data_IF_480157790868
#
_entry.id   IF_480157790868
#
_cell.length_a   1.000
_cell.length_b   1.000
_cell.length_c   1.000
_cell.angle_alpha   90.00
_cell.angle_beta   90.00
_cell.angle_gamma   90.00
#
_symmetry.space_group_name_H-M   'P 1'
#
loop_
_entity.id
_entity.type
_entity.pdbx_description
1 polymer ?
#
# COMPACT_ATOMS: atom_id res chain seq x y z
N UNK A 1 7.78 -5.87 11.16
CA UNK A 1 8.67 -5.32 10.12
C UNK A 1 7.46 -4.86 9.49
N UNK A 2 6.97 -3.25 9.59
CA UNK A 2 5.85 -3.15 8.47
C UNK A 2 6.19 -3.68 6.86
N UNK A 3 5.46 -4.08 6.35
CA UNK A 3 5.64 -4.16 4.74
C UNK A 3 4.61 -3.61 4.08
N UNK A 4 4.89 -3.02 2.71
CA UNK A 4 3.80 -2.39 1.87
C UNK A 4 3.80 -2.97 0.60
N UNK A 5 2.42 -3.37 0.42
CA UNK A 5 2.59 -4.36 -0.53
C UNK A 5 1.60 -4.41 -1.97
N UNK A 6 1.60 -4.21 -3.12
CA UNK A 6 0.54 -3.84 -4.04
C UNK A 6 -0.01 -5.11 -4.66
N UNK A 7 -0.71 -5.55 -4.57
CA UNK A 7 -1.53 -6.74 -4.93
C UNK A 7 -2.39 -5.96 -6.67
N UNK A 8 -2.40 -7.04 -7.61
CA UNK A 8 -2.79 -6.45 -8.92
C UNK A 8 -4.60 -7.62 -8.36
N UNK A 9 -5.57 -6.76 -8.78
CA UNK A 9 -6.79 -7.76 -8.83
C UNK A 9 -7.83 -7.26 -9.76
N UNK A 10 -7.83 -8.36 -10.75
CA UNK A 10 -9.16 -8.24 -11.44
C UNK A 10 -10.74 -7.76 -11.36
N UNK A 11 -11.05 -6.67 -11.30
CA UNK A 11 -12.11 -6.15 -11.07
C UNK A 11 -13.66 -7.11 -11.97
N UNK A 12 -14.90 -6.61 -11.65
CA UNK A 12 -15.68 -7.44 -12.24
C UNK A 12 -15.97 -7.02 -13.59
N UNK A 13 -15.75 -5.68 -13.92
CA UNK A 13 -15.67 -5.09 -15.79
C UNK A 13 -14.66 -5.26 -16.64
N UNK A 14 -13.51 -6.41 -15.51
CA UNK A 14 -12.49 -6.55 -16.52
C UNK A 14 -10.99 -5.75 -16.39
N UNK A 15 -11.14 -4.43 -15.70
CA UNK A 15 -10.20 -4.08 -15.22
C UNK A 15 -9.47 -4.53 -14.21
N UNK A 16 -8.40 -3.99 -14.17
CA UNK A 16 -7.00 -4.40 -13.37
C UNK A 16 -7.10 -3.14 -11.62
N UNK A 17 -7.64 -3.47 -10.53
CA UNK A 17 -7.78 -2.80 -9.82
C UNK A 17 -6.19 -3.32 -9.02
N UNK A 18 -5.63 -2.03 -8.79
CA UNK A 18 -4.17 -1.90 -7.47
C UNK A 18 -4.55 -2.25 -6.08
N UNK A 19 -4.64 -2.62 -5.33
CA UNK A 19 -5.07 -2.64 -3.88
C UNK A 19 -3.42 -2.58 -3.15
N UNK A 20 -3.18 -1.18 -2.62
CA UNK A 20 -2.26 -1.07 -2.04
C UNK A 20 -2.13 -0.97 -0.11
N UNK A 21 -1.66 -2.11 0.63
CA UNK A 21 -1.60 -2.78 1.79
C UNK A 21 -0.84 -2.32 2.48
N UNK A 22 -0.74 -1.81 3.79
CA UNK A 22 0.15 -1.85 4.79
C UNK A 22 -0.53 -3.40 5.73
N UNK A 23 0.61 -3.48 6.06
CA UNK A 23 0.93 -4.73 6.91
C UNK A 23 1.98 -4.69 8.14
N UNK A 24 1.74 -4.82 9.11
CA UNK A 24 2.68 -4.81 10.43
C UNK A 24 3.03 -6.30 11.07
N UNK A 25 3.63 -6.96 10.27
CA UNK A 25 4.18 -7.94 10.67
C UNK A 25 4.19 -8.62 12.46
N UNK A 26 4.54 -7.13 13.33
CA UNK A 26 4.44 -7.97 14.49
C UNK A 26 3.37 -7.83 15.26
N UNK A 27 2.34 -7.15 14.99
CA UNK A 27 1.04 -7.33 15.20
C UNK A 27 -0.16 -8.04 14.45
N UNK A 28 0.25 -8.33 13.05
CA UNK A 28 -0.35 -8.95 12.34
C UNK A 28 -1.21 -8.24 11.51
N UNK A 29 -1.27 -6.95 11.82
CA UNK A 29 -2.36 -5.89 11.63
C UNK A 29 -2.52 -5.62 9.94
N UNK A 30 -3.72 -5.71 9.37
CA UNK A 30 -3.18 -5.45 7.96
C UNK A 30 -4.55 -4.72 7.44
N UNK A 31 -4.03 -3.90 7.12
CA UNK A 31 -5.55 -2.54 6.35
C UNK A 31 -4.93 -2.25 4.83
N UNK A 32 -5.98 -1.93 4.43
CA UNK A 32 -5.90 -0.94 2.78
C UNK A 32 -5.90 0.21 2.98
N UNK A 33 -4.63 0.88 2.41
CA UNK A 33 -4.39 2.06 1.82
C UNK A 33 -5.25 2.51 1.01
N UNK A 34 -5.04 1.94 -0.21
CA UNK A 34 -5.97 2.12 -0.97
C UNK A 34 -6.29 1.26 -2.41
N UNK A 35 -6.92 1.55 -3.02
CA UNK A 35 -7.51 0.59 -4.16
C UNK A 35 -7.83 1.40 -5.69
N UNK A 36 -7.13 1.04 -6.29
CA UNK A 36 -7.26 2.05 -7.58
C UNK A 36 -7.08 1.37 -9.08
N UNK A 37 -7.27 1.64 -10.42
CA UNK A 37 -7.43 1.10 -11.41
C UNK A 37 -6.24 1.68 -11.93
N UNK A 38 -5.10 2.54 -11.68
CA UNK A 38 -4.21 3.69 -11.67
C UNK A 38 -3.13 2.85 -11.39
N UNK A 39 -1.98 1.98 -12.01
CA UNK A 39 -0.72 1.58 -11.42
C UNK A 39 0.61 3.01 -11.01
N UNK A 40 0.11 3.73 -11.32
CA UNK A 40 0.86 4.74 -11.28
C UNK A 40 0.32 5.56 -9.82
N UNK A 41 -0.82 5.60 -9.51
CA UNK A 41 -1.06 6.01 -8.16
C UNK A 41 -1.08 5.10 -6.90
N UNK A 42 -1.42 3.82 -7.49
CA UNK A 42 -0.80 2.56 -6.30
C UNK A 42 0.75 2.87 -6.28
N UNK A 43 1.63 3.01 -6.73
CA UNK A 43 3.10 3.18 -6.96
C UNK A 43 3.68 4.38 -5.91
N UNK A 44 2.31 5.57 -6.34
CA UNK A 44 2.48 7.03 -5.76
C UNK A 44 2.49 6.46 -4.07
N UNK A 45 0.94 6.32 -3.69
CA UNK A 45 0.64 5.71 -2.45
C UNK A 45 1.24 5.21 -1.72
N UNK A 46 2.14 3.90 -2.40
CA UNK A 46 2.98 3.39 -1.39
C UNK A 46 4.10 3.91 -1.12
N UNK A 47 4.93 4.74 -2.12
CA UNK A 47 5.88 6.00 -2.11
C UNK A 47 5.75 6.65 -0.76
N UNK A 48 4.49 7.30 -1.30
CA UNK A 48 4.58 8.67 0.13
C UNK A 48 3.95 8.07 1.74
N UNK A 49 3.26 6.49 1.68
CA UNK A 49 3.44 6.03 2.91
C UNK A 49 4.76 5.36 3.67
N UNK A 50 5.48 4.88 2.72
CA UNK A 50 6.34 4.39 2.83
C UNK A 50 7.39 5.76 3.70
N UNK A 51 7.54 6.87 2.98
CA UNK A 51 8.14 7.94 3.16
C UNK A 51 8.02 8.58 4.46
N UNK A 52 6.29 8.70 4.80
CA UNK A 52 6.07 9.48 5.87
C UNK A 52 6.45 8.30 6.95
N UNK A 53 6.19 6.93 7.01
CA UNK A 53 6.41 5.63 8.13
C UNK A 53 8.49 5.80 8.45
N UNK A 54 9.28 6.24 7.47
CA UNK A 54 10.52 6.51 7.47
C UNK A 54 10.82 7.64 8.00
N UNK A 55 9.88 8.86 7.86
CA UNK A 55 10.53 10.39 8.88
C UNK A 55 9.94 10.05 10.01
N UNK A 56 8.99 9.12 10.29
CA UNK A 56 8.23 9.20 11.87
C UNK A 56 9.82 8.25 12.85
N UNK A 57 10.00 7.41 11.31
CA UNK A 57 11.36 6.82 12.44
C UNK A 57 12.57 7.05 12.76
N UNK A 58 13.14 8.70 11.15
CA UNK A 58 14.31 9.01 11.41
C UNK A 58 14.29 10.62 12.33
N UNK A 59 12.74 10.89 12.81
CA UNK A 59 12.33 11.67 13.68
C UNK A 59 12.34 11.70 15.36
N UNK A 60 12.76 10.46 15.80
CA UNK A 60 12.97 9.99 16.79
C UNK A 60 14.63 9.49 16.89
#
# INVERSE_FOLDING_TARGET
MVKLIIEPKKAKDGQIDYIVTYHDVKTDNQFTVTTTNSLDEAVQRLKETLESEVKILTAK
#
